data_IF_287195076361
#
_entry.id   IF_287195076361
#
_cell.length_a   1.000
_cell.length_b   1.000
_cell.length_c   1.000
_cell.angle_alpha   90.00
_cell.angle_beta   90.00
_cell.angle_gamma   90.00
#
_symmetry.space_group_name_H-M   'P 1'
#
loop_
_entity.id
_entity.type
_entity.pdbx_description
1 polymer ?
#
# COMPACT_ATOMS: atom_id res chain seq x y z
N UNK A 1 -17.50 6.91 17.77
CA UNK A 1 -18.48 7.49 17.17
C UNK A 1 -19.19 5.95 16.34
N UNK A 2 -19.87 5.79 15.15
CA UNK A 2 -20.56 4.55 14.94
C UNK A 2 -21.99 5.41 13.75
N UNK A 3 -21.78 4.53 12.55
CA UNK A 3 -22.69 4.48 12.05
C UNK A 3 -22.76 3.57 10.94
N UNK A 4 -23.79 3.01 10.57
CA UNK A 4 -24.54 1.69 10.07
C UNK A 4 -25.10 2.24 8.48
N UNK A 5 -24.59 1.13 7.90
CA UNK A 5 -25.00 1.70 6.29
C UNK A 5 -25.44 -0.26 5.78
N UNK A 6 -26.42 0.21 5.10
CA UNK A 6 -26.78 -1.24 4.23
C UNK A 6 -25.81 -1.02 2.84
N UNK A 7 -24.99 -1.92 2.35
CA UNK A 7 -24.15 -2.10 1.48
C UNK A 7 -24.80 -3.68 0.60
N UNK A 8 -24.37 -3.61 -0.73
CA UNK A 8 -24.80 -4.83 -1.49
C UNK A 8 -23.25 -5.36 -1.40
N UNK A 9 -23.44 -7.10 -2.02
CA UNK A 9 -22.47 -7.75 -2.28
C UNK A 9 -21.20 -6.52 -2.42
N UNK A 10 -20.10 -6.35 -2.33
CA UNK A 10 -18.97 -5.82 -3.47
C UNK A 10 -17.81 -5.28 -2.64
N UNK A 11 -17.40 -4.82 -2.74
CA UNK A 11 -15.37 -4.00 -2.36
C UNK A 11 -15.68 -2.68 -2.70
N UNK A 12 -15.77 -1.92 -0.84
CA UNK A 12 -15.97 -0.65 -0.90
C UNK A 12 -15.07 0.29 -0.29
N UNK A 13 -14.47 1.57 -0.67
CA UNK A 13 -13.43 2.07 -0.11
C UNK A 13 -14.05 3.13 0.28
N UNK A 14 -13.52 3.63 1.74
CA UNK A 14 -13.76 4.70 2.33
C UNK A 14 -12.94 5.61 3.12
N UNK A 15 -12.77 6.55 4.07
CA UNK A 15 -11.94 7.62 4.54
C UNK A 15 -12.57 8.39 5.70
N UNK A 16 -12.25 8.45 6.78
CA UNK A 16 -13.03 9.63 7.70
C UNK A 16 -12.67 10.53 7.59
N UNK A 17 -13.48 12.04 7.72
CA UNK A 17 -13.30 12.98 8.10
C UNK A 17 -13.27 13.43 9.40
N UNK A 18 -11.94 13.66 10.09
CA UNK A 18 -11.71 14.34 11.63
C UNK A 18 -11.13 15.96 11.45
N UNK A 19 -12.13 16.33 11.83
CA UNK A 19 -11.17 18.20 12.22
C UNK A 19 -11.23 18.20 10.65
N UNK A 20 -12.24 18.53 9.45
CA UNK A 20 -11.98 18.78 8.31
C UNK A 20 -10.74 18.21 7.62
N UNK A 21 -9.94 16.92 8.04
CA UNK A 21 -8.90 16.16 7.72
C UNK A 21 -9.34 14.93 7.29
N UNK A 22 -9.42 14.20 5.88
CA UNK A 22 -9.35 13.03 4.90
C UNK A 22 -8.29 12.35 6.13
N UNK A 23 -8.72 11.28 7.09
CA UNK A 23 -7.90 10.25 7.46
C UNK A 23 -8.31 8.61 7.52
N UNK A 24 -7.30 7.95 7.31
CA UNK A 24 -7.67 6.30 6.96
C UNK A 24 -7.66 5.68 8.55
N UNK A 25 -8.48 5.24 9.05
CA UNK A 25 -8.54 4.29 10.18
C UNK A 25 -7.17 3.82 10.37
N UNK A 26 -6.49 3.69 11.24
CA UNK A 26 -5.07 2.20 11.54
C UNK A 26 -5.40 1.00 11.73
N UNK A 27 -7.02 0.87 12.36
CA UNK A 27 -7.26 -0.57 12.65
C UNK A 27 -8.18 -1.31 11.35
N UNK A 28 -8.07 -0.89 10.08
CA UNK A 28 -8.80 -1.08 9.22
C UNK A 28 -8.20 -1.34 7.72
N UNK A 29 -8.35 -2.67 7.46
CA UNK A 29 -7.53 -2.78 6.19
C UNK A 29 -7.23 -1.72 4.70
N UNK A 30 -6.11 -1.29 4.68
CA UNK A 30 -5.93 0.14 3.51
C UNK A 30 -5.39 -0.29 2.36
N UNK A 31 -5.81 0.20 0.81
CA UNK A 31 -5.88 -0.23 -0.25
C UNK A 31 -5.33 1.08 -0.74
N UNK A 32 -4.69 1.35 -1.94
CA UNK A 32 -4.45 2.24 -2.97
C UNK A 32 -5.09 2.07 -3.96
N UNK A 33 -5.35 3.41 -3.85
CA UNK A 33 -6.76 3.25 -5.39
C UNK A 33 -6.53 4.05 -6.64
N UNK A 34 -6.63 3.83 -7.34
CA UNK A 34 -6.82 4.01 -9.33
C UNK A 34 -5.68 5.08 -9.30
N UNK A 35 -6.40 6.30 -8.25
CA UNK A 35 -5.67 7.81 -8.13
C UNK A 35 -4.73 7.78 -7.49
N UNK A 36 -4.15 6.16 -6.81
CA UNK A 36 -3.31 6.16 -6.01
C UNK A 36 -2.93 7.15 -4.26
N UNK A 37 -4.15 7.25 -4.07
CA UNK A 37 -4.41 7.92 -3.02
C UNK A 37 -4.91 6.39 -1.68
N UNK A 38 -4.15 6.62 -0.29
CA UNK A 38 -4.45 5.37 0.56
C UNK A 38 -6.02 6.10 1.11
N UNK A 39 -6.67 4.28 0.72
CA UNK A 39 -7.94 4.55 1.60
C UNK A 39 -8.46 3.52 2.30
N UNK A 40 -9.23 3.17 2.95
CA UNK A 40 -9.55 2.33 3.77
C UNK A 40 -10.88 1.51 2.82
N UNK A 41 -10.48 -0.14 2.89
CA UNK A 41 -11.59 -0.98 2.26
C UNK A 41 -12.53 -1.92 2.51
N UNK A 42 -13.41 -2.15 2.60
CA UNK A 42 -13.83 -3.71 3.11
C UNK A 42 -14.66 -4.25 1.93
N UNK A 43 -14.49 -5.31 1.89
CA UNK A 43 -15.32 -6.43 1.08
C UNK A 43 -16.29 -6.99 2.05
N UNK A 44 -17.77 -6.58 1.40
CA UNK A 44 -18.96 -7.31 1.95
C UNK A 44 -18.68 -8.77 1.17
N UNK A 45 -19.20 -9.54 1.58
CA UNK A 45 -19.56 -10.94 1.17
C UNK A 45 -21.30 -11.03 0.40
N UNK A 46 -21.35 -11.91 0.07
CA UNK A 46 -22.47 -12.21 -0.04
C UNK A 46 -23.24 -13.19 0.66
N UNK A 47 -24.12 -13.05 1.67
CA UNK A 47 -24.92 -13.28 2.37
C UNK A 47 -25.61 -14.37 1.92
N UNK A 48 -24.79 -15.64 1.60
CA UNK A 48 -25.86 -16.85 0.89
C UNK A 48 -26.36 -16.88 2.02
N UNK A 49 -27.83 -16.92 2.46
CA UNK A 49 -29.15 -17.53 2.97
C UNK A 49 -28.45 -19.01 3.31
N UNK A 50 -27.68 -19.58 3.93
CA UNK A 50 -27.09 -21.42 4.07
C UNK A 50 -28.58 -21.26 4.33
N UNK A 51 -29.34 -22.33 4.09
CA UNK A 51 -30.64 -22.98 4.69
C UNK A 51 -30.26 -24.49 5.19
N UNK A 52 -29.40 -24.25 6.33
CA UNK A 52 -29.44 -25.68 7.38
C UNK A 52 -28.22 -25.19 7.90
N UNK A 53 -28.69 -25.17 9.59
CA UNK A 53 -29.34 -25.90 10.53
C UNK A 53 -29.66 -25.21 11.83
N UNK A 54 -30.82 -25.41 12.12
CA UNK A 54 -30.80 -25.28 13.39
C UNK A 54 -31.41 -26.35 14.17
N UNK A 55 -31.36 -26.29 15.36
CA UNK A 55 -31.95 -27.46 16.59
C UNK A 55 -31.30 -28.37 17.40
N UNK A 56 -31.12 -28.33 18.82
CA UNK A 56 -30.75 -28.84 20.07
C UNK A 56 -29.91 -29.93 19.85
N UNK A 57 -29.25 -30.47 20.55
CA UNK A 57 -29.17 -30.08 22.30
C UNK A 57 -27.98 -30.87 22.84
N UNK A 58 -27.50 -31.02 24.16
CA UNK A 58 -26.28 -31.72 24.58
C UNK A 58 -26.97 -33.02 25.15
N UNK A 59 -25.67 -34.01 26.17
CA UNK A 59 -25.58 -34.75 26.58
C UNK A 59 -26.24 -36.07 26.18
N UNK A 60 -24.82 -37.22 26.31
CA UNK A 60 -25.32 -38.42 26.87
C UNK A 60 -24.29 -39.94 26.01
N UNK A 61 -23.58 -40.59 27.11
CA UNK A 61 -23.27 -41.98 27.03
C UNK A 61 -22.15 -42.39 26.02
N UNK A 62 -21.54 -43.09 25.98
CA UNK A 62 -20.54 -43.89 27.02
C UNK A 62 -19.23 -44.50 26.21
N UNK A 63 -18.26 -44.27 27.35
CA UNK A 63 -17.32 -45.37 26.51
C UNK A 63 -16.87 -46.38 27.27
N UNK A 64 -16.44 -48.09 27.61
CA UNK A 64 -15.41 -48.37 26.68
C UNK A 64 -14.77 -49.37 26.17
N UNK A 65 -13.94 -49.93 25.37
CA UNK A 65 -12.86 -51.10 25.60
C UNK A 65 -11.62 -51.17 25.37
N UNK A 66 -10.67 -51.56 26.55
CA UNK A 66 -9.34 -51.42 26.60
C UNK A 66 -8.72 -52.58 25.89
N UNK A 67 -7.22 -53.31 26.33
CA UNK A 67 -6.11 -52.16 26.18
C UNK A 67 -4.94 -53.30 25.69
N UNK A 68 -3.43 -52.74 25.41
CA UNK A 68 -2.31 -53.36 25.34
C UNK A 68 -1.49 -52.39 24.47
N UNK A 69 -0.30 -52.34 25.45
CA UNK A 69 1.03 -52.74 24.69
C UNK A 69 2.20 -51.37 25.51
N UNK A 70 2.44 -51.20 26.13
CA UNK A 70 4.14 -50.66 26.53
C UNK A 70 4.86 -49.58 25.68
N UNK A 71 5.43 -48.53 26.38
CA UNK A 71 6.19 -47.46 26.01
C UNK A 71 7.47 -47.90 25.41
N UNK A 72 8.91 -46.91 25.39
CA UNK A 72 8.51 -45.61 26.02
C UNK A 72 9.15 -44.07 24.85
N UNK A 73 9.16 -42.95 25.67
CA UNK A 73 10.02 -41.71 25.42
C UNK A 73 10.03 -41.38 23.54
N UNK A 74 9.64 -40.10 23.76
CA UNK A 74 9.99 -38.67 23.26
C UNK A 74 9.27 -37.59 23.57
N UNK A 75 9.75 -37.31 24.50
CA UNK A 75 9.03 -35.17 24.99
C UNK A 75 9.39 -34.05 23.87
N UNK A 76 8.33 -34.16 23.15
CA UNK A 76 8.77 -32.75 22.34
C UNK A 76 7.66 -31.88 21.89
N UNK A 77 7.62 -31.10 22.81
CA UNK A 77 6.41 -29.83 23.11
C UNK A 77 6.36 -29.53 21.85
N UNK A 78 5.44 -29.58 20.71
CA UNK A 78 4.87 -28.36 19.82
C UNK A 78 3.95 -27.41 19.62
N UNK A 79 4.12 -26.68 20.57
CA UNK A 79 3.34 -25.43 20.95
C UNK A 79 2.70 -25.14 19.44
N UNK A 80 1.87 -23.67 19.58
CA UNK A 80 1.30 -23.45 18.36
C UNK A 80 2.46 -22.56 16.99
N UNK A 81 2.51 -22.76 15.92
CA UNK A 81 3.56 -22.10 15.00
C UNK A 81 3.77 -20.80 15.47
N UNK A 82 4.61 -20.58 16.13
CA UNK A 82 5.70 -19.15 16.22
C UNK A 82 5.81 -18.89 14.37
N UNK A 83 4.98 -18.30 14.14
CA UNK A 83 4.98 -16.53 12.88
C UNK A 83 6.48 -15.93 13.33
N UNK A 84 7.16 -15.99 12.02
CA UNK A 84 8.22 -15.14 12.86
C UNK A 84 8.26 -13.98 13.12
N UNK A 85 8.27 -13.07 14.52
CA UNK A 85 8.62 -11.82 15.02
C UNK A 85 9.32 -10.61 14.44
N UNK A 86 9.49 -11.06 13.01
CA UNK A 86 10.46 -10.06 12.75
C UNK A 86 9.80 -9.10 11.49
N UNK A 87 8.46 -8.96 11.47
CA UNK A 87 7.91 -8.22 10.90
C UNK A 87 7.00 -6.95 12.09
N UNK A 88 7.87 -6.71 12.88
CA UNK A 88 6.69 -6.16 14.19
C UNK A 88 7.40 -4.42 14.23
N UNK A 89 8.59 -4.41 13.82
CA UNK A 89 8.98 -3.11 14.07
C UNK A 89 10.07 -2.77 13.27
N UNK A 90 9.87 -2.31 11.89
CA UNK A 90 10.98 -1.53 11.00
C UNK A 90 10.72 -0.17 11.91
N UNK A 91 12.06 0.55 12.22
CA UNK A 91 11.84 1.76 12.86
C UNK A 91 12.02 3.14 11.78
N UNK A 92 11.49 3.82 12.04
CA UNK A 92 11.27 4.50 10.94
C UNK A 92 12.82 5.49 10.79
N UNK A 93 13.69 5.37 9.54
CA UNK A 93 14.90 5.50 9.82
C UNK A 93 15.02 6.69 9.90
N UNK A 94 15.81 7.37 11.20
CA UNK A 94 16.30 8.25 11.63
C UNK A 94 16.97 8.80 10.59
N UNK A 95 16.70 10.18 10.33
CA UNK A 95 17.02 10.98 9.01
C UNK A 95 18.38 10.91 9.62
N UNK A 96 19.76 10.29 8.92
CA UNK A 96 21.18 10.72 9.44
C UNK A 96 21.79 11.74 8.41
N UNK A 97 22.12 12.51 8.97
CA UNK A 97 23.21 13.33 8.17
C UNK A 97 24.73 13.19 8.12
N UNK A 98 24.76 11.99 8.20
CA UNK A 98 25.91 11.08 7.73
C UNK A 98 26.11 10.80 6.32
N UNK A 99 27.20 11.40 5.94
CA UNK A 99 27.67 11.40 3.99
C UNK A 99 28.16 9.94 4.47
N UNK A 100 27.71 8.86 3.10
CA UNK A 100 28.35 7.72 3.23
C UNK A 100 29.65 7.73 2.83
N UNK A 101 30.49 7.77 3.47
CA UNK A 101 32.11 7.39 3.23
C UNK A 101 32.22 6.23 2.08
N UNK A 102 32.50 6.53 0.15
CA UNK A 102 32.57 5.34 -0.17
C UNK A 102 33.99 4.90 0.05
N UNK A 103 33.85 3.60 0.65
CA UNK A 103 34.49 2.54 1.01
C UNK A 103 34.87 1.95 -0.84
N UNK A 104 36.20 2.37 -0.68
CA UNK A 104 37.19 1.98 -1.69
C UNK A 104 37.14 0.44 -2.34
N UNK A 105 36.32 -0.49 -2.74
CA UNK A 105 36.09 -1.64 -3.01
C UNK A 105 35.60 -1.60 -4.30
N UNK A 106 36.63 -2.84 -4.49
CA UNK A 106 36.84 -3.14 -6.18
C UNK A 106 35.65 -3.19 -6.76
N UNK A 107 35.17 -2.41 -8.07
CA UNK A 107 34.53 -2.34 -9.26
C UNK A 107 33.71 -3.78 -9.43
N UNK A 108 32.30 -3.58 -8.56
CA UNK A 108 30.89 -4.69 -9.25
C UNK A 108 30.12 -3.81 -9.72
N UNK A 109 30.64 -3.66 -10.76
CA UNK A 109 29.17 -2.82 -11.95
C UNK A 109 27.84 -2.96 -11.03
N UNK A 110 27.59 -1.69 -10.44
CA UNK A 110 25.99 -1.71 -9.98
C UNK A 110 25.17 -2.11 -11.26
N UNK A 111 24.14 -2.60 -11.45
CA UNK A 111 23.40 -2.80 -12.60
C UNK A 111 22.87 -1.75 -12.84
N UNK A 112 23.22 -0.41 -13.83
CA UNK A 112 22.33 0.40 -14.38
C UNK A 112 21.04 0.17 -13.51
N UNK A 113 20.53 1.69 -13.05
CA UNK A 113 19.17 1.64 -12.86
C UNK A 113 18.35 1.40 -14.30
N UNK A 114 18.01 0.65 -14.56
CA UNK A 114 17.16 0.61 -15.88
C UNK A 114 15.82 1.41 -15.39
N UNK A 115 15.30 2.04 -16.49
CA UNK A 115 13.56 2.61 -17.01
C UNK A 115 13.86 4.36 -16.36
N UNK A 116 14.19 4.42 -15.59
CA UNK A 116 13.32 5.82 -14.91
C UNK A 116 13.49 7.50 -15.87
N UNK A 117 14.82 7.02 -16.80
CA UNK A 117 14.88 8.02 -17.52
C UNK A 117 13.91 8.23 -18.63
N UNK A 118 13.07 7.18 -19.25
CA UNK A 118 12.47 7.32 -20.60
C UNK A 118 10.62 8.18 -19.88
N UNK A 119 10.10 7.89 -18.77
CA UNK A 119 8.99 8.45 -18.29
C UNK A 119 8.66 10.01 -17.92
N UNK A 120 9.86 10.24 -17.99
CA UNK A 120 10.21 11.47 -17.01
C UNK A 120 10.33 12.52 -18.38
N UNK A 121 10.65 12.44 -19.81
CA UNK A 121 10.70 13.19 -21.06
C UNK A 121 9.33 14.08 -21.19
N UNK A 122 8.06 13.57 -21.00
CA UNK A 122 6.78 13.92 -21.83
C UNK A 122 6.49 15.44 -21.38
N UNK A 123 6.76 15.95 -20.27
CA UNK A 123 6.36 17.46 -19.69
C UNK A 123 7.04 18.24 -20.62
N UNK A 124 8.11 17.82 -21.26
CA UNK A 124 8.94 19.40 -21.65
C UNK A 124 8.87 19.28 -23.15
N UNK A 125 7.70 18.41 -23.88
CA UNK A 125 7.36 18.76 -25.24
C UNK A 125 6.20 19.56 -25.85
N UNK A 126 5.26 19.39 -24.29
CA UNK A 126 3.67 19.78 -24.58
C UNK A 126 3.66 21.07 -24.93
N UNK A 127 4.36 22.02 -25.29
CA UNK A 127 4.37 23.66 -25.88
C UNK A 127 4.48 24.00 -27.28
N UNK A 128 4.97 22.58 -27.99
CA UNK A 128 5.06 22.72 -29.65
C UNK A 128 3.83 21.97 -30.14
N UNK A 129 2.66 22.80 -30.62
CA UNK A 129 2.01 21.83 -30.93
C UNK A 129 0.02 23.22 -31.40
N UNK A 130 0.15 23.53 -32.09
CA UNK A 130 -0.95 24.50 -32.40
C UNK A 130 -2.19 23.46 -32.57
N UNK A 131 -2.97 24.17 -31.42
CA UNK A 131 -4.28 23.67 -31.28
C UNK A 131 -4.96 25.16 -29.92
N UNK A 132 -6.39 24.82 -30.16
CA UNK A 132 -7.25 26.04 -30.00
C UNK A 132 -7.70 25.69 -29.04
N UNK A 133 -6.35 25.55 -27.84
CA UNK A 133 -7.04 25.89 -26.22
C UNK A 133 -6.26 27.27 -25.16
N UNK A 134 -7.19 27.42 -24.29
CA UNK A 134 -6.51 28.65 -23.56
C UNK A 134 -5.00 28.51 -23.40
N UNK A 135 -4.10 29.49 -23.11
CA UNK A 135 -2.52 28.88 -22.96
C UNK A 135 -1.97 29.07 -21.15
N UNK A 136 -3.17 29.15 -20.36
CA UNK A 136 -2.85 27.80 -19.25
C UNK A 136 -3.17 26.73 -19.46
N UNK A 137 -3.90 25.60 -20.03
CA UNK A 137 -4.44 24.39 -19.94
C UNK A 137 -3.15 23.73 -20.11
N UNK A 138 -2.84 23.08 -19.47
CA UNK A 138 -1.78 21.82 -20.11
C UNK A 138 -2.44 20.59 -20.14
N UNK A 139 -1.91 19.26 -20.75
CA UNK A 139 -2.48 18.49 -20.34
C UNK A 139 -2.47 17.26 -19.33
N UNK A 140 -3.16 16.45 -18.96
CA UNK A 140 -3.41 15.47 -17.96
C UNK A 140 -1.69 14.74 -17.79
N UNK A 141 -0.95 15.11 -16.79
CA UNK A 141 0.46 14.27 -17.20
C UNK A 141 -0.04 12.35 -16.22
N UNK A 142 1.14 11.55 -17.17
CA UNK A 142 0.96 10.71 -16.16
C UNK A 142 1.49 10.83 -14.58
N UNK A 143 0.83 9.97 -13.84
CA UNK A 143 0.98 10.29 -12.10
C UNK A 143 2.53 9.70 -11.79
N UNK A 144 3.10 9.15 -13.02
CA UNK A 144 4.53 9.13 -12.64
C UNK A 144 5.30 9.96 -12.39
N UNK A 145 4.60 11.07 -13.31
CA UNK A 145 5.46 12.19 -13.20
C UNK A 145 5.71 13.20 -12.33
N UNK A 146 4.40 13.04 -11.25
CA UNK A 146 4.41 14.35 -10.56
C UNK A 146 5.24 14.03 -9.45
N UNK A 147 5.87 14.91 -8.81
CA UNK A 147 6.08 15.25 -6.98
C UNK A 147 7.67 14.96 -7.95
N UNK A 148 8.23 15.04 -9.10
CA UNK A 148 9.66 15.41 -10.39
C UNK A 148 9.82 16.73 -10.46
N UNK A 149 11.13 16.90 -9.59
CA UNK A 149 11.94 17.64 -10.35
C UNK A 149 11.88 18.06 -11.58
N UNK A 150 11.58 19.31 -12.32
CA UNK A 150 12.06 19.73 -13.74
C UNK A 150 12.90 20.60 -13.76
N UNK A 151 14.24 20.54 -14.19
CA UNK A 151 14.94 21.78 -14.51
C UNK A 151 15.12 22.15 -15.99
N UNK A 152 15.71 23.24 -16.32
CA UNK A 152 16.18 24.13 -17.53
C UNK A 152 17.37 24.24 -17.54
N UNK A 153 18.25 23.95 -18.73
CA UNK A 153 20.28 24.21 -18.35
C UNK A 153 20.00 25.35 -18.52
N UNK A 154 20.86 25.97 -17.60
CA UNK A 154 21.15 27.66 -17.16
C UNK A 154 21.21 28.66 -18.55
N UNK A 155 20.29 29.02 -18.52
CA UNK A 155 21.09 30.37 -19.48
C UNK A 155 20.91 31.98 -19.30
N UNK A 156 22.08 32.79 -19.33
CA UNK A 156 22.29 33.87 -19.11
C UNK A 156 21.91 33.94 -17.47
N UNK A 157 22.62 32.88 -16.64
CA UNK A 157 22.48 33.26 -15.18
C UNK A 157 21.89 33.17 -14.51
N UNK A 158 20.54 32.24 -15.43
CA UNK A 158 19.22 32.33 -14.47
C UNK A 158 18.85 30.73 -14.91
N UNK A 159 18.32 29.97 -13.45
CA UNK A 159 18.17 28.71 -13.64
C UNK A 159 16.43 28.47 -13.69
N UNK A 160 15.44 27.85 -14.36
CA UNK A 160 14.37 27.70 -14.27
C UNK A 160 14.05 26.31 -13.75
N UNK A 161 13.30 26.12 -12.51
CA UNK A 161 12.87 24.64 -12.25
C UNK A 161 11.43 24.53 -11.84
N UNK A 162 11.08 23.34 -12.11
CA UNK A 162 9.46 23.17 -12.18
C UNK A 162 9.30 21.72 -11.66
N UNK A 163 7.78 22.01 -11.14
CA UNK A 163 7.77 20.54 -10.11
C UNK A 163 6.01 20.51 -10.39
N UNK A 164 5.59 19.00 -10.89
CA UNK A 164 3.63 18.85 -11.18
C UNK A 164 3.62 18.36 -9.99
N UNK A 165 2.82 18.92 -9.40
CA UNK A 165 2.33 18.75 -7.98
C UNK A 165 0.92 18.39 -8.29
N UNK A 166 -0.29 17.60 -7.71
CA UNK A 166 -1.32 17.14 -7.63
C UNK A 166 -1.83 17.90 -6.53
N UNK A 167 -3.09 18.63 -6.83
CA UNK A 167 -4.02 19.14 -6.08
C UNK A 167 -5.48 18.40 -5.52
N UNK A 168 -5.96 17.59 -4.67
CA UNK A 168 -6.79 17.09 -4.94
C UNK A 168 -6.95 16.14 -6.09
N UNK A 169 -7.87 16.58 -6.83
CA UNK A 169 -8.24 15.62 -8.07
C UNK A 169 -7.70 16.45 -9.17
N UNK A 170 -7.12 17.91 -9.06
CA UNK A 170 -6.43 18.27 -10.23
C UNK A 170 -4.63 18.33 -10.37
#
# INVERSE_FOLDING_TARGET
FAVTLALAPGIYRFKFIVDDEWRCAPKLPTAQDEDGNLVNFVEVGATVPSPSRQTRSPLGHAQPLLPGGSHPASATSSGPAAVPEHVRSQPVPAFSSSVPTPSSSSARATPIPTSAAAAISSLAASSAGLSESPPDSLPVPPHVSLNHLYACSIKDGVMAVAVTGRYRKK
#
